data_IF_312822196562
#
_entry.id   IF_312822196562
#
_cell.length_a   1.000
_cell.length_b   1.000
_cell.length_c   1.000
_cell.angle_alpha   90.00
_cell.angle_beta   90.00
_cell.angle_gamma   90.00
#
_symmetry.space_group_name_H-M   'P 1'
#
loop_
_entity.id
_entity.type
_entity.pdbx_description
1 polymer ?
#
# COMPACT_ATOMS: atom_id res chain seq x y z
N UNK A 1 -31.51 28.96 45.34
CA UNK A 1 -30.96 28.28 44.05
C UNK A 1 -29.75 28.62 43.73
N UNK A 2 -28.69 27.81 43.70
CA UNK A 2 -27.54 28.36 43.37
C UNK A 2 -26.87 26.96 42.46
N UNK A 3 -26.97 28.19 40.68
CA UNK A 3 -26.44 26.99 39.64
C UNK A 3 -25.33 26.90 39.54
N UNK A 4 -24.71 25.49 40.20
CA UNK A 4 -23.35 25.43 40.32
C UNK A 4 -22.57 24.72 38.58
N UNK A 5 -22.17 25.64 37.84
CA UNK A 5 -21.59 25.31 36.69
C UNK A 5 -20.31 24.58 36.93
N UNK A 6 -20.12 23.48 35.75
CA UNK A 6 -19.28 22.46 35.81
C UNK A 6 -17.55 23.60 35.05
N UNK A 7 -16.64 23.43 36.27
CA UNK A 7 -15.26 24.08 35.52
C UNK A 7 -14.46 24.24 34.08
N UNK A 8 -14.44 25.08 33.58
CA UNK A 8 -13.86 25.19 32.23
C UNK A 8 -12.94 24.00 31.63
N UNK A 9 -12.27 23.08 32.68
CA UNK A 9 -11.98 21.94 32.11
C UNK A 9 -12.20 20.58 32.02
N UNK A 10 -13.67 20.61 32.79
CA UNK A 10 -14.84 19.64 32.45
C UNK A 10 -15.28 19.63 31.39
N UNK A 11 -15.53 21.07 30.94
CA UNK A 11 -16.31 21.47 29.71
C UNK A 11 -15.40 21.25 28.23
N UNK A 12 -14.19 21.34 28.67
CA UNK A 12 -13.04 21.36 27.72
C UNK A 12 -13.12 19.62 27.37
N UNK A 13 -12.69 19.03 28.78
CA UNK A 13 -12.86 17.25 27.98
C UNK A 13 -13.81 16.81 27.57
N UNK A 14 -15.30 16.90 27.81
CA UNK A 14 -16.48 16.68 26.88
C UNK A 14 -16.40 17.34 25.62
N UNK A 15 -16.17 18.44 25.43
CA UNK A 15 -15.73 18.85 24.17
C UNK A 15 -14.64 17.96 23.57
N UNK A 16 -13.93 17.57 23.71
CA UNK A 16 -12.52 16.95 23.04
C UNK A 16 -13.39 15.64 23.16
N UNK A 17 -14.28 15.07 23.93
CA UNK A 17 -14.75 13.71 23.71
C UNK A 17 -16.04 13.27 22.49
N UNK A 18 -16.38 14.67 22.54
CA UNK A 18 -17.64 14.99 21.45
C UNK A 18 -17.18 15.32 20.40
N UNK A 19 -15.89 15.51 20.18
CA UNK A 19 -14.70 15.55 19.26
C UNK A 19 -14.70 14.52 18.48
N UNK A 20 -15.64 13.48 18.63
CA UNK A 20 -15.86 12.65 16.71
C UNK A 20 -15.29 11.36 17.08
N UNK A 21 -16.09 10.76 17.72
CA UNK A 21 -15.90 9.02 17.69
C UNK A 21 -16.83 8.89 16.40
N UNK A 22 -17.01 9.73 15.80
CA UNK A 22 -18.07 9.55 14.54
C UNK A 22 -17.79 9.88 13.16
N UNK A 23 -16.72 8.94 12.09
CA UNK A 23 -17.17 9.08 10.67
C UNK A 23 -16.36 9.83 9.85
N UNK A 24 -14.60 10.75 10.47
CA UNK A 24 -13.91 11.15 9.72
C UNK A 24 -13.22 10.46 8.58
N UNK A 25 -13.12 10.30 7.79
CA UNK A 25 -11.96 9.79 6.59
C UNK A 25 -10.68 11.07 7.32
N UNK A 26 -9.24 10.13 6.97
CA UNK A 26 -8.19 10.90 7.14
C UNK A 26 -8.11 12.07 6.30
N UNK A 27 -8.08 13.01 6.45
CA UNK A 27 -8.06 14.83 5.71
C UNK A 27 -6.92 14.80 5.11
N UNK A 28 -5.16 14.60 5.55
CA UNK A 28 -4.31 15.25 5.42
C UNK A 28 -3.38 13.38 5.28
N UNK A 29 -2.57 13.29 4.06
CA UNK A 29 -1.30 12.36 4.58
C UNK A 29 -0.12 12.84 5.18
N UNK A 30 0.98 12.22 6.25
CA UNK A 30 2.62 12.97 6.47
C UNK A 30 3.35 11.89 6.31
N UNK A 31 4.11 11.89 6.21
CA UNK A 31 5.49 11.53 5.43
C UNK A 31 5.79 10.69 7.01
N UNK A 32 5.61 9.54 6.84
CA UNK A 32 6.34 8.05 7.80
C UNK A 32 8.00 8.24 8.21
N UNK A 33 8.10 7.05 8.35
CA UNK A 33 9.60 7.21 9.18
C UNK A 33 10.66 6.66 7.87
N UNK A 34 9.93 5.64 7.24
CA UNK A 34 10.94 5.27 5.94
C UNK A 34 11.16 6.53 4.83
N UNK A 35 10.13 7.08 4.84
CA UNK A 35 10.34 8.57 3.67
C UNK A 35 11.29 9.09 3.85
N UNK A 36 12.25 9.61 5.02
CA UNK A 36 12.97 9.91 5.35
C UNK A 36 14.31 9.47 4.51
N UNK A 37 14.79 8.40 4.49
CA UNK A 37 15.43 7.79 3.57
C UNK A 37 15.72 8.26 2.46
N UNK A 38 16.95 8.84 1.35
CA UNK A 38 17.59 9.02 0.55
C UNK A 38 17.62 7.30 -0.49
N UNK A 39 16.51 7.66 -1.19
CA UNK A 39 16.62 6.53 -2.43
C UNK A 39 17.46 6.81 -3.20
N UNK A 40 17.86 8.49 -3.24
CA UNK A 40 18.61 9.01 -4.99
C UNK A 40 19.88 8.18 -4.69
N UNK A 41 20.60 7.37 -3.81
CA UNK A 41 21.93 7.36 -4.70
C UNK A 41 21.34 5.65 -4.78
N UNK A 42 20.94 5.01 -4.59
CA UNK A 42 20.56 3.50 -4.95
C UNK A 42 19.56 3.54 -6.22
N UNK A 43 18.90 4.33 -6.77
CA UNK A 43 18.63 4.56 -8.47
C UNK A 43 19.09 5.15 -9.17
N UNK A 44 20.58 5.68 -8.48
CA UNK A 44 21.88 6.05 -9.83
C UNK A 44 22.38 4.65 -10.11
N UNK A 45 22.36 3.71 -9.48
CA UNK A 45 23.62 2.50 -9.39
C UNK A 45 23.10 1.69 -9.93
N UNK A 46 21.81 1.46 -10.21
CA UNK A 46 21.23 0.27 -10.65
C UNK A 46 20.30 0.36 -11.77
N UNK A 47 20.23 -0.35 -12.90
CA UNK A 47 19.62 0.06 -14.40
C UNK A 47 17.66 -0.35 -14.11
N UNK A 48 17.47 -1.93 -13.13
CA UNK A 48 16.03 -2.04 -12.52
C UNK A 48 15.87 -1.53 -11.26
N UNK A 49 15.10 -0.73 -10.78
CA UNK A 49 14.71 -0.08 -9.51
C UNK A 49 13.39 -0.63 -9.01
N UNK A 50 12.67 -0.46 -8.08
CA UNK A 50 11.51 0.09 -7.74
C UNK A 50 11.06 0.67 -6.57
N UNK A 51 11.08 1.91 -6.58
CA UNK A 51 10.27 2.85 -5.22
C UNK A 51 9.02 2.71 -5.67
N UNK A 52 8.23 2.28 -3.90
CA UNK A 52 6.71 1.74 -3.78
C UNK A 52 6.33 3.06 -2.61
N UNK A 53 5.57 3.22 -2.94
CA UNK A 53 5.04 4.32 -1.85
C UNK A 53 3.60 3.96 -1.65
N UNK A 54 3.52 3.88 -0.20
CA UNK A 54 1.96 3.26 0.13
C UNK A 54 1.54 4.42 1.10
N UNK A 55 0.29 5.30 0.65
CA UNK A 55 -0.31 5.89 1.37
C UNK A 55 -1.83 5.66 2.01
N UNK A 56 -2.15 5.66 3.22
CA UNK A 56 -2.72 5.23 4.27
C UNK A 56 -4.27 5.91 4.60
N UNK A 57 -4.67 6.43 3.87
CA UNK A 57 -6.15 7.48 4.23
C UNK A 57 -7.05 6.84 5.37
N UNK A 58 -7.29 5.70 5.52
CA UNK A 58 -8.23 4.80 6.22
C UNK A 58 -7.42 5.17 7.52
N UNK A 59 -8.77 4.63 8.33
CA UNK A 59 -8.59 4.99 10.23
C UNK A 59 -7.91 3.35 10.33
N UNK A 60 -7.69 2.29 9.28
CA UNK A 60 -7.28 1.25 9.95
C UNK A 60 -5.56 1.02 9.59
N UNK A 61 -4.57 0.96 10.36
CA UNK A 61 -3.64 0.77 10.24
C UNK A 61 -3.08 -0.27 9.35
N UNK A 62 -1.90 0.06 8.66
CA UNK A 62 -1.56 -1.45 7.64
C UNK A 62 -0.35 -1.91 8.76
N UNK A 63 -0.42 -2.67 9.08
CA UNK A 63 0.14 -3.25 9.99
C UNK A 63 0.48 -4.96 9.44
N UNK A 64 1.77 -5.43 10.17
CA UNK A 64 2.62 -7.00 10.07
C UNK A 64 3.08 -6.78 8.46
N UNK A 65 3.73 -6.30 8.20
CA UNK A 65 3.96 -6.05 6.81
C UNK A 65 4.37 -7.26 6.59
N UNK A 66 4.60 -8.14 5.41
CA UNK A 66 5.26 -9.65 4.60
C UNK A 66 5.28 -9.45 3.81
N UNK A 67 6.75 -9.42 2.91
CA UNK A 67 7.22 -9.09 1.50
C UNK A 67 7.76 -10.80 1.24
N UNK A 68 7.11 -11.20 0.25
CA UNK A 68 7.31 -12.00 -0.36
C UNK A 68 8.02 -11.59 -1.75
N UNK A 69 9.68 -11.59 -1.62
CA UNK A 69 10.19 -12.09 -3.00
C UNK A 69 10.56 -13.13 -4.00
N UNK A 70 9.71 -12.42 -5.55
CA UNK A 70 9.77 -13.53 -6.18
C UNK A 70 11.52 -13.62 -7.37
N UNK A 71 11.29 -11.97 -7.20
CA UNK A 71 12.98 -11.42 -7.83
C UNK A 71 13.51 -10.18 -7.43
N UNK A 72 14.74 -10.11 -7.11
CA UNK A 72 15.84 -9.16 -6.76
C UNK A 72 15.58 -9.13 -5.58
N UNK A 73 16.53 -7.82 -5.06
CA UNK A 73 16.57 -7.80 -3.92
C UNK A 73 16.28 -6.44 -2.80
N UNK A 74 16.03 -6.50 -1.61
CA UNK A 74 14.84 -5.52 -0.60
C UNK A 74 16.53 -4.56 -0.16
N UNK A 75 16.21 -2.98 -0.39
CA UNK A 75 17.16 -2.15 0.15
C UNK A 75 16.62 -1.73 1.00
N UNK A 76 15.26 -1.68 1.31
CA UNK A 76 14.88 -0.56 2.25
C UNK A 76 13.27 -1.89 2.33
N UNK A 77 13.09 -2.35 3.72
CA UNK A 77 11.71 -2.90 4.37
C UNK A 77 10.88 -2.09 4.04
N UNK A 78 9.66 -2.55 3.70
CA UNK A 78 8.35 -2.08 4.33
C UNK A 78 7.55 -2.38 5.65
N UNK A 79 7.61 -0.94 5.75
CA UNK A 79 7.15 -0.95 7.16
C UNK A 79 5.68 -1.09 7.47
N UNK A 80 5.29 -0.52 8.95
CA UNK A 80 3.55 -0.53 9.30
C UNK A 80 3.21 1.04 8.47
N UNK A 81 2.00 1.24 7.73
CA UNK A 81 1.75 2.50 7.20
C UNK A 81 0.35 2.59 8.09
N UNK A 82 0.76 3.86 9.55
CA UNK A 82 -0.27 4.15 10.19
C UNK A 82 -1.59 5.12 9.24
N UNK A 83 -2.34 4.90 10.20
CA UNK A 83 -4.07 6.15 9.27
C UNK A 83 -3.34 7.58 9.48
N UNK A 84 -3.23 8.01 8.01
CA UNK A 84 -2.65 9.07 7.70
C UNK A 84 -1.41 9.48 7.40
N UNK A 85 -0.65 8.18 7.35
CA UNK A 85 0.49 8.51 7.10
C UNK A 85 0.88 7.53 5.76
N UNK A 86 1.90 8.00 4.84
CA UNK A 86 2.91 7.44 4.10
C UNK A 86 4.05 6.76 4.50
N UNK A 87 4.60 5.49 3.69
CA UNK A 87 5.84 4.92 3.95
C UNK A 87 6.00 4.48 2.85
N UNK A 88 7.45 4.32 2.64
CA UNK A 88 7.55 3.71 0.96
C UNK A 88 8.79 2.48 1.82
N UNK A 89 9.31 1.55 0.90
CA UNK A 89 10.10 0.70 0.43
C UNK A 89 10.98 0.51 -0.93
N UNK A 90 11.86 -0.27 -0.66
CA UNK A 90 12.90 0.27 -2.28
C UNK A 90 13.63 -1.29 -2.19
N UNK A 91 13.25 -1.99 -3.95
CA UNK A 91 13.83 -2.91 -3.88
C UNK A 91 15.02 -2.38 -5.77
N UNK A 92 15.41 -3.41 -5.69
CA UNK A 92 16.27 -3.20 -6.87
C UNK A 92 16.23 -4.70 -7.64
N UNK A 93 17.35 -4.51 -8.93
CA UNK A 93 17.75 -5.85 -9.42
C UNK A 93 18.69 -6.92 -8.86
N UNK A 94 18.99 -7.57 -8.64
CA UNK A 94 20.58 -8.90 -7.99
C UNK A 94 21.63 -7.86 -8.67
N UNK A 95 22.29 -7.72 -8.29
CA UNK A 95 23.78 -7.51 -8.81
C UNK A 95 24.29 -8.38 -10.26
N UNK A 96 24.83 -8.05 -10.89
CA UNK A 96 25.56 -8.70 -12.15
C UNK A 96 24.99 -9.60 -12.91
N UNK A 97 23.22 -9.78 -12.70
CA UNK A 97 22.37 -10.38 -13.51
C UNK A 97 21.17 -10.00 -14.15
N UNK A 98 20.89 -10.80 -15.09
CA UNK A 98 19.91 -9.59 -16.24
C UNK A 98 18.70 -9.91 -15.65
N UNK A 99 18.21 -9.62 -14.83
CA UNK A 99 17.22 -10.16 -13.58
C UNK A 99 15.88 -8.30 -13.71
N UNK A 100 14.59 -8.56 -13.26
CA UNK A 100 14.34 -7.37 -12.51
C UNK A 100 14.55 -7.39 -11.06
N UNK A 101 13.08 -7.15 -10.64
CA UNK A 101 12.91 -6.69 -9.33
C UNK A 101 11.05 -7.27 -9.62
N UNK A 102 10.68 -8.70 -8.42
CA UNK A 102 9.33 -8.72 -8.87
C UNK A 102 9.20 -9.43 -7.18
N UNK A 103 7.84 -9.20 -6.66
CA UNK A 103 7.27 -10.24 -5.45
C UNK A 103 5.89 -9.13 -4.98
N UNK A 104 5.65 -9.55 -4.36
CA UNK A 104 4.34 -9.45 -3.16
C UNK A 104 4.99 -8.83 -2.07
N UNK A 105 3.94 -7.81 -1.03
CA UNK A 105 3.98 -6.82 -0.17
C UNK A 105 2.77 -7.10 0.30
N UNK A 106 2.03 -7.03 1.33
CA UNK A 106 1.00 -7.44 1.88
C UNK A 106 0.93 -7.04 3.69
N UNK A 107 0.10 -6.30 3.89
CA UNK A 107 -0.63 -6.07 5.05
C UNK A 107 -1.52 -6.65 5.99
N UNK A 108 -1.49 -6.85 7.33
CA UNK A 108 -2.94 -7.43 7.54
C UNK A 108 -3.68 -5.81 8.21
N UNK A 109 -4.92 -5.51 7.74
CA UNK A 109 -5.97 -4.53 7.68
C UNK A 109 -5.79 -4.37 9.25
N UNK A 110 -5.87 -3.32 10.05
CA UNK A 110 -6.03 -3.59 11.46
C UNK A 110 -7.95 -3.64 11.99
N UNK A 111 -7.96 -4.44 12.56
CA UNK A 111 -9.37 -4.79 12.85
C UNK A 111 -10.58 -5.31 11.88
N UNK A 112 -9.96 -5.37 10.54
CA UNK A 112 -10.42 -6.00 9.79
C UNK A 112 -10.30 -7.58 9.40
N UNK A 113 -9.65 -8.30 10.13
CA UNK A 113 -8.93 -9.86 9.92
C UNK A 113 -9.02 -9.91 8.06
N UNK A 114 -8.50 -9.16 7.38
CA UNK A 114 -7.94 -9.29 6.17
C UNK A 114 -6.71 -8.56 5.89
N UNK A 115 -6.00 -8.83 4.44
CA UNK A 115 -4.75 -8.60 4.14
C UNK A 115 -4.97 -7.48 2.87
N UNK A 116 -4.62 -5.94 3.12
CA UNK A 116 -4.29 -5.82 1.97
C UNK A 116 -2.86 -6.25 0.99
N UNK A 117 -3.05 -6.48 -0.20
CA UNK A 117 -2.14 -7.00 -1.27
C UNK A 117 -1.55 -6.32 -2.48
N UNK A 118 -0.17 -5.95 -2.18
CA UNK A 118 0.18 -5.61 -3.42
C UNK A 118 1.03 -6.24 -4.62
N UNK A 119 1.24 -6.61 -5.84
CA UNK A 119 2.15 -6.89 -6.31
C UNK A 119 3.00 -6.16 -7.20
N UNK A 120 3.94 -6.30 -7.78
CA UNK A 120 4.69 -5.59 -8.95
C UNK A 120 5.86 -6.42 -9.44
N UNK A 121 5.82 -5.92 -10.76
CA UNK A 121 6.94 -6.39 -11.63
C UNK A 121 7.83 -5.68 -12.30
N UNK A 122 8.91 -5.64 -12.61
CA UNK A 122 9.80 -4.72 -13.42
C UNK A 122 10.81 -5.44 -13.73
N UNK A 123 10.69 -5.85 -15.28
CA UNK A 123 11.55 -6.53 -16.17
C UNK A 123 12.97 -5.77 -16.30
N UNK A 124 13.88 -6.30 -17.15
CA UNK A 124 15.28 -6.20 -16.88
C UNK A 124 15.20 -5.67 -18.93
N UNK A 125 14.48 -6.20 -19.16
CA UNK A 125 14.35 -6.09 -21.08
C UNK A 125 12.99 -6.22 -20.86
N UNK A 126 12.91 -4.85 -21.81
CA UNK A 126 11.64 -4.07 -22.15
C UNK A 126 11.41 -4.41 -23.56
N UNK A 127 12.63 -5.24 -24.14
CA UNK A 127 11.72 -5.48 -25.72
C UNK A 127 11.00 -7.20 -26.00
N UNK A 128 10.91 -7.42 -24.65
CA UNK A 128 10.23 -8.62 -24.54
C UNK A 128 9.00 -8.81 -23.46
N UNK A 129 9.35 -7.45 -22.70
CA UNK A 129 8.80 -7.42 -21.24
C UNK A 129 8.21 -6.42 -20.51
N UNK A 130 6.98 -6.23 -19.95
CA UNK A 130 6.48 -4.92 -19.44
C UNK A 130 6.50 -4.68 -17.95
N UNK A 131 6.50 -3.78 -17.24
CA UNK A 131 6.10 -3.48 -15.51
C UNK A 131 4.69 -3.83 -15.90
N UNK A 132 4.32 -4.72 -14.41
CA UNK A 132 3.37 -4.91 -14.15
C UNK A 132 3.07 -4.67 -12.70
N UNK A 133 1.49 -4.23 -12.40
CA UNK A 133 0.88 -4.30 -11.13
C UNK A 133 -0.14 -4.68 -10.85
N UNK A 134 -0.50 -4.95 -9.72
CA UNK A 134 -1.77 -5.69 -8.95
C UNK A 134 -1.98 -5.24 -7.70
N UNK A 135 -3.16 -4.89 -7.16
CA UNK A 135 -3.18 -4.61 -6.09
C UNK A 135 -4.90 -5.18 -5.67
N UNK A 136 -5.07 -5.85 -4.60
CA UNK A 136 -6.08 -6.59 -4.10
C UNK A 136 -5.85 -6.57 -2.35
N UNK A 137 -7.20 -7.35 -2.42
CA UNK A 137 -7.13 -7.79 -0.67
C UNK A 137 -8.16 -9.43 -0.42
N UNK A 138 -7.20 -9.46 0.19
CA UNK A 138 -8.00 -11.09 0.99
C UNK A 138 -9.73 -10.79 1.28
N UNK A 139 -10.12 -12.11 1.27
CA UNK A 139 -11.42 -11.94 2.42
C UNK A 139 -11.61 -11.93 3.54
N UNK A 140 -12.25 -11.74 3.88
CA UNK A 140 -12.97 -11.83 5.64
C UNK A 140 -12.36 -12.93 6.11
N UNK A 141 -11.45 -13.12 6.83
CA UNK A 141 -11.12 -14.06 7.85
C UNK A 141 -9.84 -14.70 7.37
N UNK A 142 -8.98 -14.41 6.07
CA UNK A 142 -7.82 -15.03 5.47
C UNK A 142 -7.19 -13.56 5.94
N UNK A 143 -6.15 -14.45 6.72
CA UNK A 143 -5.05 -13.01 7.52
C UNK A 143 -3.38 -13.69 7.09
N UNK A 144 -3.26 -14.99 6.47
CA UNK A 144 -1.90 -15.84 6.65
C UNK A 144 -1.31 -14.73 5.60
N UNK A 145 0.06 -15.15 5.85
CA UNK A 145 0.94 -14.45 4.78
C UNK A 145 1.13 -15.41 3.66
N UNK A 146 0.43 -14.92 2.46
CA UNK A 146 0.31 -15.24 1.16
C UNK A 146 1.27 -14.81 0.25
N UNK A 147 2.57 -15.47 0.00
CA UNK A 147 3.64 -15.10 -1.06
C UNK A 147 2.40 -15.55 -2.33
N UNK A 148 1.65 -14.82 -3.00
CA UNK A 148 1.05 -14.93 -4.13
C UNK A 148 1.20 -14.52 -5.68
N UNK A 149 2.38 -14.38 -5.55
CA UNK A 149 3.30 -13.75 -6.56
C UNK A 149 2.36 -14.26 -7.99
N UNK A 150 2.94 -15.66 -8.22
CA UNK A 150 2.22 -16.18 -9.76
C UNK A 150 0.89 -15.77 -9.78
N UNK A 151 -0.30 -16.33 -8.73
CA UNK A 151 -1.75 -15.82 -9.29
C UNK A 151 -1.84 -14.37 -9.40
N UNK A 152 -1.35 -13.64 -8.82
CA UNK A 152 -1.39 -12.01 -9.27
C UNK A 152 -1.08 -11.53 -10.27
N UNK A 153 0.34 -12.19 -11.03
CA UNK A 153 0.86 -12.49 -11.78
C UNK A 153 -0.13 -12.43 -12.80
N UNK A 154 -0.31 -13.83 -13.20
CA UNK A 154 -0.81 -14.65 -14.24
C UNK A 154 -2.56 -14.53 -14.39
N UNK A 155 -3.10 -13.59 -13.03
CA UNK A 155 -4.32 -13.06 -13.25
C UNK A 155 -5.51 -13.89 -12.59
N UNK A 156 -5.37 -15.06 -11.85
CA UNK A 156 -5.79 -16.14 -11.01
C UNK A 156 -6.86 -15.34 -9.77
N UNK A 157 -7.72 -15.09 -9.63
CA UNK A 157 -8.66 -14.68 -8.95
C UNK A 157 -9.34 -15.79 -8.08
N UNK A 158 -9.24 -15.87 -6.89
CA UNK A 158 -10.64 -16.91 -5.97
C UNK A 158 -10.73 -16.70 -4.94
N UNK A 159 -11.47 -17.73 -4.38
CA UNK A 159 -12.27 -17.29 -2.84
C UNK A 159 -11.29 -17.17 -1.70
N UNK A 160 -10.32 -16.64 -1.96
CA UNK A 160 -9.16 -16.01 -0.61
C UNK A 160 -8.63 -14.72 -1.11
N UNK A 161 -8.36 -14.52 -2.11
CA UNK A 161 -7.41 -13.10 -2.84
C UNK A 161 -8.67 -12.92 -4.09
N UNK A 162 -9.20 -11.84 -4.10
CA UNK A 162 -9.47 -10.85 -5.05
C UNK A 162 -8.85 -9.27 -5.05
N UNK A 163 -8.42 -9.40 -6.92
CA UNK A 163 -6.91 -7.84 -7.10
C UNK A 163 -7.54 -7.71 -8.38
N UNK A 164 -7.25 -6.71 -8.79
CA UNK A 164 -7.04 -6.32 -10.16
C UNK A 164 -5.80 -5.92 -10.59
N UNK A 165 -5.43 -6.21 -11.53
CA UNK A 165 -3.72 -6.12 -12.49
C UNK A 165 -3.78 -5.26 -13.71
N UNK A 166 -2.78 -4.80 -13.89
CA UNK A 166 -2.17 -3.79 -15.10
C UNK A 166 -1.24 -3.76 -15.57
N UNK A 167 -0.99 -3.84 -16.94
CA UNK A 167 0.25 -3.82 -17.58
C UNK A 167 0.67 -2.07 -18.01
N UNK A 168 1.70 -1.72 -17.57
CA UNK A 168 2.38 -0.45 -17.84
C UNK A 168 3.74 -0.23 -18.67
N UNK A 169 2.94 -0.55 -19.83
CA UNK A 169 3.53 -0.63 -21.46
C UNK A 169 3.30 0.72 -22.07
N UNK A 170 1.92 0.81 -22.35
CA UNK A 170 2.18 1.83 -23.68
C UNK A 170 1.26 3.06 -22.94
N UNK A 171 0.55 2.70 -21.68
CA UNK A 171 -0.36 3.10 -20.43
C UNK A 171 -0.34 3.55 -19.18
N UNK A 172 0.31 4.56 -18.30
CA UNK A 172 -0.04 4.47 -17.19
C UNK A 172 -1.33 4.46 -16.20
N UNK A 173 -2.34 4.06 -17.04
CA UNK A 173 -3.86 3.99 -16.44
C UNK A 173 -3.68 2.82 -14.67
N UNK A 174 -4.25 4.04 -13.95
CA UNK A 174 -4.31 3.34 -12.41
C UNK A 174 -5.21 1.65 -12.57
N UNK A 175 -4.64 0.99 -11.73
CA UNK A 175 -5.06 -0.35 -11.42
C UNK A 175 -6.08 -0.12 -9.96
N UNK A 176 -7.52 -0.28 -9.79
CA UNK A 176 -8.13 0.44 -8.55
C UNK A 176 -9.19 -0.87 -8.20
N UNK A 177 -8.67 -1.94 -7.40
CA UNK A 177 -9.37 -2.82 -6.53
C UNK A 177 -10.60 -1.93 -5.78
N UNK A 178 -11.50 -2.74 -5.85
CA UNK A 178 -12.89 -1.96 -4.63
C UNK A 178 -13.78 -2.68 -3.94
N UNK A 179 -14.09 -2.93 -3.28
CA UNK A 179 -15.22 -3.66 -2.34
C UNK A 179 -16.19 -2.93 -1.76
N UNK A 180 -17.08 -3.29 -0.74
CA UNK A 180 -17.53 -2.16 0.30
C UNK A 180 -17.31 -1.58 0.73
N UNK A 181 -15.86 -1.99 1.55
CA UNK A 181 -15.46 -1.27 2.78
C UNK A 181 -14.24 -0.30 2.14
N UNK A 182 -13.19 -0.90 1.07
CA UNK A 182 -11.67 -0.39 0.89
C UNK A 182 -12.47 0.38 -0.79
N UNK A 183 -11.07 1.20 -1.24
CA UNK A 183 -10.80 1.03 -2.56
C UNK A 183 -9.45 1.63 -2.68
N UNK A 184 -8.51 0.82 -3.40
CA UNK A 184 -7.33 0.28 -3.44
C UNK A 184 -6.22 1.15 -5.09
N UNK A 185 -6.05 2.27 -4.49
CA UNK A 185 -5.95 2.88 -6.39
C UNK A 185 -3.87 2.39 -6.70
N UNK A 186 -3.72 1.40 -7.63
CA UNK A 186 -2.45 1.66 -7.69
C UNK A 186 -1.74 2.46 -8.90
N UNK A 187 -0.66 3.16 -9.15
CA UNK A 187 -0.20 3.64 -10.58
C UNK A 187 1.21 3.05 -10.15
N UNK A 188 1.36 3.07 -11.29
CA UNK A 188 3.13 2.78 -11.56
C UNK A 188 3.68 3.28 -12.96
N UNK A 189 5.02 3.82 -13.08
CA UNK A 189 5.37 4.22 -14.48
C UNK A 189 6.34 3.32 -15.35
N UNK A 190 6.43 3.47 -16.62
CA UNK A 190 6.92 2.79 -17.64
C UNK A 190 8.66 2.71 -17.41
N UNK A 191 8.92 2.92 -16.89
CA UNK A 191 10.29 2.63 -16.51
C UNK A 191 11.21 1.47 -15.62
N UNK A 192 12.52 0.64 -16.28
CA UNK A 192 13.17 0.37 -15.22
C UNK A 192 13.86 0.65 -14.19
N UNK A 193 12.86 1.82 -13.88
CA UNK A 193 12.99 2.74 -12.07
C UNK A 193 11.80 3.07 -12.07
N UNK A 194 10.96 2.09 -11.99
CA UNK A 194 9.67 1.93 -11.25
C UNK A 194 9.81 2.47 -10.29
N UNK A 195 8.38 3.71 -10.21
CA UNK A 195 7.83 4.66 -9.16
C UNK A 195 6.49 3.92 -9.20
N UNK A 196 6.29 3.37 -7.89
CA UNK A 196 4.84 2.98 -7.85
C UNK A 196 4.14 3.68 -6.80
N UNK A 197 3.10 4.44 -6.80
CA UNK A 197 2.06 4.39 -5.70
C UNK A 197 0.90 3.84 -5.58
N UNK A 198 0.59 3.64 -4.31
CA UNK A 198 -0.56 2.92 -3.60
C UNK A 198 -1.56 3.77 -2.81
N UNK A 199 -2.58 4.10 -2.72
CA UNK A 199 -3.54 5.16 -2.22
C UNK A 199 -4.77 4.16 -1.63
N UNK A 200 -4.82 3.95 -0.46
CA UNK A 200 -5.81 2.96 0.53
C UNK A 200 -6.72 3.86 1.13
N UNK A 201 -7.49 3.56 0.78
CA UNK A 201 -8.98 4.55 1.06
C UNK A 201 -10.44 3.45 1.51
N UNK A 202 -10.93 4.51 2.57
CA UNK A 202 -12.53 3.92 2.77
C UNK A 202 -13.01 3.74 2.16
N UNK A 203 -14.40 3.31 1.48
CA UNK A 203 -15.60 3.71 0.37
C UNK A 203 -16.40 4.35 1.26
N UNK A 204 -16.63 5.62 0.73
CA UNK A 204 -18.11 5.88 1.70
C UNK A 204 -19.74 5.03 1.07
N UNK A 205 -20.10 5.11 2.39
CA UNK A 205 -21.58 4.18 2.48
C UNK A 205 -21.90 5.68 2.16
N UNK A 206 -22.85 5.56 0.67
CA UNK A 206 -23.87 5.95 0.14
C UNK A 206 -25.14 5.71 1.13
N UNK A 207 -25.49 6.07 1.90
CA UNK A 207 -27.14 6.03 2.65
C UNK A 207 -28.12 6.11 2.05
#
# INVERSE_FOLDING_TARGET
MVFQFPMLKTVVLILLFIIDVNQADVTYISDGRSVQHDAKNWMWSYKVFAHITVENWTKHPLVRPHLSLNRGRMLHAPSLVLSGKREMFILRKIRDSATGTAGTVSWLVGFTKRRFVLMWSTPFDFTYYSNWMGVGMTTKGHTEKNGRFDQMYYGSNDTILLFNRGEFYYHENPVIYRDDEFEITGRMNKAHKALVTVTFRSVKKTG
#
